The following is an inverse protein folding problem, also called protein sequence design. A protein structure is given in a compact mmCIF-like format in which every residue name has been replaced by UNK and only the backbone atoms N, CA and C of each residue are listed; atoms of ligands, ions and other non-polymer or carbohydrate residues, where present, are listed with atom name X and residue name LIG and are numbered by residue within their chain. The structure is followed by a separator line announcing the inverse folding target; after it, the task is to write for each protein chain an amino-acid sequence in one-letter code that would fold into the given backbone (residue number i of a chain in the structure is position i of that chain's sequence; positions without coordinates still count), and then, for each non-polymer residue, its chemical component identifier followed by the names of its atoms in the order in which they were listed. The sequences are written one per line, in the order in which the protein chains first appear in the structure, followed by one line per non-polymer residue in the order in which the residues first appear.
data_IF_824366839206
#
_entry.id   IF_824366839206
#
_cell.length_a   1.000
_cell.length_b   1.000
_cell.length_c   1.000
_cell.angle_alpha   90.00
_cell.angle_beta   90.00
_cell.angle_gamma   90.00
#
_symmetry.space_group_name_H-M   'P 1'
#
loop_
_entity.id
_entity.type
_entity.pdbx_description
1 polymer ?
#
# COMPACT_ATOMS: atom_id res chain seq x y z
N UNK A 1 -12.42 -17.44 15.12
CA UNK A 1 -12.57 -15.77 15.28
C UNK A 1 -13.49 -15.43 14.78
N UNK A 2 -14.44 -14.65 15.91
CA UNK A 2 -15.79 -13.68 15.70
C UNK A 2 -15.27 -12.72 14.39
N UNK A 3 -15.07 -13.00 13.60
CA UNK A 3 -15.45 -12.35 12.38
C UNK A 3 -16.25 -11.96 11.36
N UNK A 4 -16.67 -10.73 11.06
CA UNK A 4 -17.63 -11.26 10.16
C UNK A 4 -17.64 -11.09 8.80
N UNK A 5 -18.84 -11.40 7.92
CA UNK A 5 -17.85 -12.17 6.61
C UNK A 5 -19.01 -11.17 5.74
N UNK A 6 -18.79 -10.97 4.71
CA UNK A 6 -19.90 -10.42 3.51
C UNK A 6 -20.59 -9.68 3.49
N UNK A 7 -22.03 -9.61 3.94
CA UNK A 7 -22.91 -8.51 3.92
C UNK A 7 -22.98 -8.10 5.88
N UNK A 8 -22.66 -8.92 6.55
CA UNK A 8 -22.50 -8.82 7.91
C UNK A 8 -21.38 -7.77 8.56
N UNK A 9 -21.23 -7.54 7.51
CA UNK A 9 -19.66 -6.55 8.10
C UNK A 9 -20.02 -5.15 8.18
N UNK A 10 -19.67 -4.94 10.07
CA UNK A 10 -20.33 -3.77 10.11
C UNK A 10 -19.57 -2.60 9.31
N UNK A 11 -20.70 -2.00 8.78
CA UNK A 11 -20.33 -0.69 8.22
C UNK A 11 -19.36 0.57 9.37
N UNK A 12 -18.46 1.66 8.07
CA UNK A 12 -17.48 2.38 8.27
C UNK A 12 -18.30 3.44 8.80
N UNK A 13 -19.54 4.02 8.54
CA UNK A 13 -20.26 4.96 8.69
C UNK A 13 -21.63 4.60 9.56
N UNK A 14 -22.40 5.83 9.75
CA UNK A 14 -23.59 5.14 10.64
C UNK A 14 -23.51 3.84 11.94
N UNK A 15 -22.79 3.17 11.96
CA UNK A 15 -22.38 2.30 13.24
C UNK A 15 -21.34 2.66 13.72
N UNK A 16 -21.01 3.96 14.42
CA UNK A 16 -20.01 4.16 15.04
C UNK A 16 -20.22 3.42 16.56
N UNK A 17 -21.09 3.28 17.01
CA UNK A 17 -21.26 2.56 18.36
C UNK A 17 -20.61 1.10 18.28
N UNK A 18 -20.68 -0.02 17.20
CA UNK A 18 -20.47 -0.91 17.04
C UNK A 18 -18.70 -1.30 16.40
N UNK A 19 -18.17 -2.89 17.08
CA UNK A 19 -17.03 -3.08 16.74
C UNK A 19 -17.09 -3.45 15.04
N UNK A 20 -16.10 -3.28 14.37
CA UNK A 20 -16.23 -3.69 13.66
C UNK A 20 -15.75 -5.19 13.23
N UNK A 21 -14.97 -5.75 13.82
CA UNK A 21 -15.00 -7.06 13.95
C UNK A 21 -13.76 -7.48 12.00
N UNK A 22 -13.76 -7.02 11.99
CA UNK A 22 -12.51 -7.23 10.54
C UNK A 22 -11.40 -8.23 10.91
N UNK A 23 -11.58 -8.90 10.52
CA UNK A 23 -9.98 -9.90 10.14
C UNK A 23 -9.12 -9.73 8.58
N UNK A 24 -7.94 -9.84 9.36
CA UNK A 24 -6.55 -9.92 8.25
C UNK A 24 -6.10 -11.06 7.90
N UNK A 25 -6.00 -11.81 7.04
CA UNK A 25 -4.96 -12.91 7.17
C UNK A 25 -3.64 -12.72 6.18
N UNK A 26 -2.65 -13.23 7.13
CA UNK A 26 -1.44 -12.74 6.57
C UNK A 26 -0.79 -13.86 6.00
N UNK A 27 -0.16 -14.53 5.02
CA UNK A 27 0.46 -15.56 4.33
C UNK A 27 1.95 -14.90 4.28
N UNK A 28 3.06 -15.98 5.04
CA UNK A 28 4.01 -15.77 4.48
C UNK A 28 4.88 -17.19 4.39
N UNK A 29 5.72 -16.88 2.76
CA UNK A 29 5.94 -18.15 2.74
C UNK A 29 7.53 -17.89 2.18
N UNK A 30 8.58 -18.79 3.02
CA UNK A 30 9.82 -18.94 2.79
C UNK A 30 10.81 -19.41 1.51
N UNK A 31 11.28 -18.60 0.85
CA UNK A 31 11.63 -18.78 -0.36
C UNK A 31 12.77 -19.94 -0.09
N UNK A 32 13.66 -20.30 1.58
CA UNK A 32 14.67 -21.57 1.84
C UNK A 32 13.89 -22.55 1.52
N UNK A 33 12.76 -22.97 1.57
CA UNK A 33 11.85 -24.24 1.30
C UNK A 33 11.42 -24.31 0.06
N UNK A 34 11.96 -23.74 -0.94
CA UNK A 34 11.67 -23.89 -2.47
C UNK A 34 13.23 -23.88 -2.91
N UNK A 35 13.49 -22.66 -3.83
CA UNK A 35 15.01 -22.23 -4.34
C UNK A 35 15.82 -21.85 -3.17
N UNK A 36 15.79 -21.41 -2.48
CA UNK A 36 16.63 -20.79 -1.64
C UNK A 36 16.43 -19.02 -1.61
N UNK A 37 16.27 -17.89 -1.16
CA UNK A 37 16.34 -16.52 -1.05
C UNK A 37 17.43 -16.02 -2.48
N UNK A 38 18.37 -16.29 -2.44
CA UNK A 38 19.25 -15.98 -3.37
C UNK A 38 18.94 -16.00 -5.15
N UNK A 39 18.44 -17.15 -5.54
CA UNK A 39 17.92 -17.81 -6.54
C UNK A 39 16.34 -16.88 -6.79
N UNK A 40 15.45 -16.72 -5.49
CA UNK A 40 14.58 -15.97 -5.60
C UNK A 40 14.76 -14.71 -5.89
N UNK A 41 15.77 -13.67 -5.61
CA UNK A 41 16.10 -12.23 -5.38
C UNK A 41 16.46 -12.04 -7.36
N UNK A 42 16.89 -13.12 -8.06
CA UNK A 42 17.78 -13.04 -9.31
C UNK A 42 16.71 -12.92 -10.25
N UNK A 43 15.70 -13.97 -9.87
CA UNK A 43 14.38 -14.30 -10.67
C UNK A 43 13.79 -13.18 -10.64
N UNK A 44 13.72 -12.34 -9.42
CA UNK A 44 12.73 -11.15 -9.22
C UNK A 44 13.27 -9.89 -9.77
N UNK A 45 14.57 -9.74 -9.84
CA UNK A 45 15.26 -8.65 -10.76
C UNK A 45 15.36 -8.79 -11.93
N UNK A 46 16.01 -10.13 -12.84
CA UNK A 46 15.49 -10.26 -13.94
C UNK A 46 14.18 -9.92 -14.68
N UNK A 47 13.03 -10.65 -13.87
CA UNK A 47 11.73 -10.42 -14.41
C UNK A 47 11.30 -8.64 -14.10
N UNK A 48 11.42 -7.74 -13.32
CA UNK A 48 11.35 -6.59 -13.45
C UNK A 48 12.36 -5.95 -14.34
N UNK A 49 13.67 -6.35 -14.54
CA UNK A 49 14.22 -5.90 -15.96
C UNK A 49 13.58 -6.39 -17.26
N UNK A 50 12.95 -7.14 -17.16
CA UNK A 50 12.54 -7.72 -18.25
C UNK A 50 10.99 -6.95 -18.95
N UNK A 51 10.31 -6.48 -17.71
CA UNK A 51 9.19 -6.09 -17.86
C UNK A 51 9.13 -4.23 -18.21
N UNK A 52 10.82 -3.91 -17.33
CA UNK A 52 11.04 -2.56 -17.57
C UNK A 52 11.45 -2.61 -19.30
N UNK A 53 11.84 -3.35 -20.10
CA UNK A 53 12.03 -3.28 -21.63
C UNK A 53 11.13 -3.45 -22.17
N UNK A 54 10.34 -4.10 -21.88
CA UNK A 54 9.20 -4.07 -23.05
C UNK A 54 8.55 -2.64 -23.07
N UNK A 55 7.68 -2.94 -24.35
CA UNK A 55 6.99 -1.59 -24.96
C UNK A 55 5.93 -1.01 -24.39
N UNK A 56 6.16 0.24 -23.83
CA UNK A 56 5.03 1.05 -23.31
C UNK A 56 3.63 1.39 -23.67
N UNK A 57 2.49 1.38 -23.81
CA UNK A 57 1.30 1.75 -24.27
C UNK A 57 1.53 2.91 -24.51
N UNK A 58 1.04 3.95 -26.38
CA UNK A 58 0.48 4.61 -26.64
C UNK A 58 0.14 5.23 -24.88
N UNK A 59 0.79 6.58 -24.78
CA UNK A 59 0.43 7.78 -23.54
C UNK A 59 1.35 7.48 -22.40
N UNK A 60 1.74 6.09 -22.43
CA UNK A 60 2.64 6.06 -21.14
C UNK A 60 4.46 5.85 -21.74
N UNK A 61 5.36 7.11 -20.88
CA UNK A 61 6.54 6.50 -20.65
C UNK A 61 7.44 5.61 -20.44
N UNK A 62 6.86 5.22 -19.70
CA UNK A 62 7.87 3.67 -19.58
C UNK A 62 6.89 2.49 -18.40
N UNK A 63 7.09 1.05 -18.99
CA UNK A 63 6.43 0.28 -18.01
C UNK A 63 6.79 0.07 -16.69
N UNK A 64 6.21 0.34 -15.58
CA UNK A 64 6.72 -0.14 -14.32
C UNK A 64 6.36 -1.50 -13.81
N UNK A 65 7.15 -1.80 -12.48
CA UNK A 65 6.44 -2.81 -11.65
C UNK A 65 5.66 -2.61 -10.54
N UNK A 66 4.64 -3.36 -9.82
CA UNK A 66 3.87 -3.28 -8.88
C UNK A 66 4.93 -2.55 -7.74
N UNK A 67 4.39 -1.60 -7.25
CA UNK A 67 4.97 -0.93 -5.99
C UNK A 67 5.95 0.05 -6.76
N UNK A 68 6.46 -0.02 -7.39
CA UNK A 68 7.58 1.00 -8.16
C UNK A 68 6.90 2.65 -7.87
N UNK A 69 5.90 3.00 -8.35
CA UNK A 69 5.13 4.64 -8.07
C UNK A 69 4.96 4.65 -6.66
N UNK A 70 4.90 4.13 -6.01
CA UNK A 70 4.52 4.26 -4.66
C UNK A 70 5.99 4.49 -4.03
N UNK A 71 6.94 3.74 -4.03
CA UNK A 71 8.12 3.78 -3.72
C UNK A 71 8.79 5.53 -4.26
N UNK A 72 8.63 5.69 -5.34
CA UNK A 72 8.98 6.75 -5.90
C UNK A 72 8.46 8.15 -5.35
N UNK A 73 7.25 7.87 -4.83
CA UNK A 73 6.18 8.70 -3.93
C UNK A 73 6.60 9.01 -2.57
N UNK A 74 7.12 8.19 -2.19
CA UNK A 74 7.41 7.88 -0.51
C UNK A 74 9.30 8.39 -0.61
N UNK A 75 10.33 8.18 -1.77
CA UNK A 75 11.02 8.74 -1.83
C UNK A 75 11.04 10.26 -2.05
N UNK A 76 10.46 10.55 -3.13
CA UNK A 76 9.74 12.29 -3.10
C UNK A 76 9.36 12.82 -1.46
N UNK A 77 8.38 12.09 -1.16
CA UNK A 77 7.86 12.49 0.86
C UNK A 77 8.92 12.47 1.27
N UNK A 78 10.12 11.82 1.15
CA UNK A 78 11.27 11.56 2.06
C UNK A 78 12.27 13.50 1.94
N UNK A 79 12.52 13.50 1.00
CA UNK A 79 13.03 15.33 0.36
C UNK A 79 12.25 16.01 -0.11
N UNK A 80 11.21 16.27 0.18
CA UNK A 80 10.24 17.36 -0.14
C UNK A 80 9.02 17.05 0.81
N UNK A 81 8.86 16.26 1.67
CA UNK A 81 7.97 17.02 2.78
C UNK A 81 6.39 15.94 1.86
N UNK A 82 5.72 15.19 3.03
CA UNK A 82 4.63 14.45 2.73
C UNK A 82 3.46 15.05 1.91
N UNK A 83 2.90 15.47 0.97
CA UNK A 83 2.06 16.25 0.50
C UNK A 83 0.46 15.62 1.49
N UNK A 84 -0.06 16.69 1.80
CA UNK A 84 -1.82 16.86 2.24
C UNK A 84 -2.35 17.42 2.29
N UNK A 85 -4.09 17.14 1.50
CA UNK A 85 -4.97 18.17 1.29
C UNK A 85 -5.19 19.22 2.08
N UNK A 86 -5.20 20.50 1.83
CA UNK A 86 -5.47 21.42 2.57
C UNK A 86 -6.56 21.31 3.78
N UNK A 87 -7.46 20.83 3.46
CA UNK A 87 -8.41 20.22 4.31
C UNK A 87 -8.64 19.32 5.10
N UNK A 88 -7.37 18.56 5.07
CA UNK A 88 -7.00 17.44 6.05
C UNK A 88 -5.90 17.83 6.82
N UNK A 89 -5.41 19.06 6.47
CA UNK A 89 -4.47 19.81 7.31
C UNK A 89 -4.97 20.68 8.34
N UNK A 90 -6.15 21.43 7.65
CA UNK A 90 -7.06 22.42 8.35
C UNK A 90 -7.44 21.62 9.43
N UNK A 91 -8.14 20.77 9.13
CA UNK A 91 -9.23 19.79 9.97
C UNK A 91 -8.16 19.17 11.43
N UNK A 92 -6.59 18.74 11.20
CA UNK A 92 -5.89 17.98 12.19
C UNK A 92 -5.35 19.51 12.63
N UNK A 93 -5.16 20.72 12.44
CA UNK A 93 -4.58 21.90 12.95
C UNK A 93 -5.60 22.03 14.03
N UNK A 94 -7.00 22.41 13.57
CA UNK A 94 -8.00 22.91 14.38
C UNK A 94 -8.26 22.07 15.44
N UNK A 95 -8.75 20.65 14.94
CA UNK A 95 -8.59 19.51 16.26
C UNK A 95 -7.48 19.17 17.28
N UNK A 96 -6.21 19.58 17.00
CA UNK A 96 -5.46 19.68 17.90
C UNK A 96 -5.42 20.92 18.70
N UNK A 97 -6.12 21.91 18.64
CA UNK A 97 -6.41 22.88 19.60
C UNK A 97 -7.49 22.94 20.08
N UNK A 98 -8.65 21.97 20.05
CA UNK A 98 -9.67 22.16 21.07
C UNK A 98 -9.49 21.09 21.69
N UNK A 99 -8.27 20.50 21.98
CA UNK A 99 -7.81 19.51 23.12
C UNK A 99 -6.86 19.80 24.38
N UNK A 100 -5.79 21.50 24.07
CA UNK A 100 -5.30 22.27 24.77
C UNK A 100 -5.84 23.37 25.44
#
# INVERSE_FOLDING_TARGET
MGAKYGPHITRMYDEYDKMRNLVSMIIVINPEFFGGIEVFKLLMKQMSGELHASKPQPGFERVMVPGEPEMLNAQRSKTSGVPVAKSVYESLTKNAMAQA
#
